data_IF_277033863563
#
_entry.id   IF_277033863563
#
_cell.length_a   1.000
_cell.length_b   1.000
_cell.length_c   1.000
_cell.angle_alpha   90.00
_cell.angle_beta   90.00
_cell.angle_gamma   90.00
#
_symmetry.space_group_name_H-M   'P 1'
#
loop_
_entity.id
_entity.type
_entity.pdbx_description
1 polymer ?
#
# COMPACT_ATOMS: atom_id res chain seq x y z
N UNK A 1 0.61 12.05 -11.89
CA UNK A 1 -0.27 13.26 -12.06
C UNK A 1 -0.40 13.29 -10.08
N UNK A 2 0.49 14.30 -9.85
CA UNK A 2 1.03 15.43 -8.15
C UNK A 2 -0.66 15.34 -8.00
N UNK A 3 -1.03 14.43 -6.64
CA UNK A 3 -2.59 14.54 -5.78
C UNK A 3 -1.50 15.15 -4.26
N UNK A 4 -0.93 15.85 -4.47
CA UNK A 4 -0.55 16.60 -2.99
C UNK A 4 -1.25 17.74 -2.61
N UNK A 5 -1.84 17.76 -2.22
CA UNK A 5 -2.64 18.89 -1.14
C UNK A 5 -2.70 19.19 0.51
N UNK A 6 -1.31 20.42 0.60
CA UNK A 6 -1.66 21.54 1.37
C UNK A 6 -0.57 21.58 2.31
N UNK A 7 0.19 22.31 1.48
CA UNK A 7 0.59 23.80 1.91
C UNK A 7 1.71 23.74 3.20
N UNK A 8 2.72 23.99 3.50
CA UNK A 8 3.89 23.57 4.43
C UNK A 8 4.16 25.21 5.43
N UNK A 9 3.05 25.55 5.45
CA UNK A 9 3.45 26.68 6.28
C UNK A 9 2.20 26.80 7.55
N UNK A 10 2.58 27.15 8.82
CA UNK A 10 1.65 27.05 10.03
C UNK A 10 0.83 26.39 10.52
N UNK A 11 1.39 25.66 11.82
CA UNK A 11 1.33 26.12 12.99
C UNK A 11 1.65 25.27 14.09
N UNK A 12 2.42 25.09 15.45
CA UNK A 12 2.35 24.28 15.92
C UNK A 12 1.56 23.65 16.91
N UNK A 13 0.77 22.40 16.34
CA UNK A 13 -0.06 21.89 16.73
C UNK A 13 -0.45 20.09 15.92
N UNK A 14 -0.21 19.56 17.41
CA UNK A 14 -0.54 17.90 16.79
C UNK A 14 -1.84 17.55 16.56
N UNK A 15 -2.04 17.54 15.65
CA UNK A 15 -3.32 17.35 14.53
C UNK A 15 -3.03 16.60 13.22
N UNK A 16 -2.43 16.19 13.25
CA UNK A 16 -2.04 15.35 12.13
C UNK A 16 -3.14 14.26 11.26
N UNK A 17 -3.77 14.49 10.49
CA UNK A 17 -5.30 14.28 9.76
C UNK A 17 -4.87 13.93 8.39
N UNK A 18 -4.51 12.40 8.45
CA UNK A 18 -4.34 12.19 6.98
C UNK A 18 -5.94 12.33 5.48
N UNK A 19 -6.04 12.30 4.79
CA UNK A 19 -6.58 11.75 3.79
C UNK A 19 -6.47 10.22 3.86
N UNK A 20 -7.44 9.58 4.10
CA UNK A 20 -7.04 7.75 4.45
C UNK A 20 -8.07 7.25 3.50
N UNK A 21 -8.85 7.80 2.63
CA UNK A 21 -9.31 6.90 1.13
C UNK A 21 -7.99 6.20 0.03
N UNK A 22 -8.49 5.66 -0.40
CA UNK A 22 -7.41 4.51 -1.14
C UNK A 22 -8.72 4.52 -2.40
N UNK A 23 -8.21 5.00 -3.59
CA UNK A 23 -8.95 5.00 -5.05
C UNK A 23 -8.22 5.31 -6.35
N UNK A 24 -8.72 4.02 -7.02
CA UNK A 24 -8.43 3.91 -8.33
C UNK A 24 -9.07 3.89 -9.45
N UNK A 25 -9.33 5.25 -10.35
CA UNK A 25 -10.54 5.57 -11.60
C UNK A 25 -9.54 5.12 -12.88
N UNK A 26 -10.43 4.47 -13.73
CA UNK A 26 -9.56 4.11 -15.48
C UNK A 26 -10.80 4.63 -16.32
N UNK A 27 -10.45 5.73 -16.97
CA UNK A 27 -11.16 5.97 -18.02
C UNK A 27 -12.20 6.71 -17.35
N UNK A 28 -12.97 7.09 -16.26
CA UNK A 28 -13.91 7.80 -15.58
C UNK A 28 -14.76 6.72 -15.93
N UNK A 29 -14.04 5.69 -16.04
CA UNK A 29 -16.00 4.51 -16.85
C UNK A 29 -15.44 3.33 -15.62
N UNK A 30 -14.75 3.24 -14.69
CA UNK A 30 -14.19 2.13 -13.72
C UNK A 30 -13.80 2.72 -12.53
N UNK A 31 -14.44 2.46 -11.48
CA UNK A 31 -13.87 2.91 -9.96
C UNK A 31 -13.48 1.69 -8.96
N UNK A 32 -12.07 1.75 -8.50
CA UNK A 32 -11.96 0.80 -7.17
C UNK A 32 -11.72 1.43 -6.29
N UNK A 33 -12.43 0.94 -4.92
CA UNK A 33 -12.48 1.54 -3.92
C UNK A 33 -12.26 0.73 -2.90
N UNK A 34 -11.56 1.09 -2.09
CA UNK A 34 -11.10 -0.12 -0.46
C UNK A 34 -9.92 0.20 0.47
N UNK A 35 -9.73 -0.23 0.98
CA UNK A 35 -8.45 -0.27 1.78
C UNK A 35 -7.13 -0.69 1.64
N UNK A 36 -7.15 -1.20 0.06
CA UNK A 36 -5.61 -1.22 -0.18
C UNK A 36 -5.03 -0.26 -0.74
N UNK A 37 -4.06 0.34 -0.90
CA UNK A 37 -3.21 1.48 -0.89
C UNK A 37 -1.89 0.89 -2.16
N UNK A 38 -1.80 1.49 -3.14
CA UNK A 38 -0.81 1.19 -4.08
C UNK A 38 0.89 1.33 -3.52
N UNK A 39 0.87 0.84 -2.29
CA UNK A 39 2.33 0.84 -1.25
C UNK A 39 2.80 -0.43 -1.05
N UNK A 40 4.18 -0.71 -0.86
CA UNK A 40 5.06 -1.34 -0.37
C UNK A 40 4.37 -2.55 0.21
N UNK A 41 4.28 -3.93 0.20
CA UNK A 41 3.94 -4.72 1.46
C UNK A 41 2.31 -4.89 1.51
N UNK A 42 1.58 -4.49 0.33
CA UNK A 42 0.21 -4.51 0.63
C UNK A 42 -0.57 -6.03 -0.42
N UNK A 43 0.40 -6.36 -1.61
CA UNK A 43 0.05 -7.43 -2.39
C UNK A 43 -0.14 -8.68 -0.96
N UNK A 44 -0.52 -9.62 -0.95
CA UNK A 44 -0.40 -10.79 -0.49
C UNK A 44 -1.94 -11.30 -1.43
N UNK A 45 -1.25 -13.25 -0.87
CA UNK A 45 -2.31 -14.09 -1.70
C UNK A 45 -2.98 -14.47 -0.35
N UNK A 46 -4.52 -15.30 -0.71
CA UNK A 46 -5.05 -15.78 -0.04
C UNK A 46 -4.59 -16.83 0.83
N UNK A 47 -3.87 -17.43 1.06
CA UNK A 47 -2.63 -18.28 1.90
C UNK A 47 -1.68 -17.59 2.68
N UNK A 48 -1.76 -15.95 2.88
CA UNK A 48 -1.37 -15.48 4.03
C UNK A 48 0.36 -16.13 3.99
N UNK A 49 1.57 -16.03 3.23
CA UNK A 49 2.43 -16.49 3.73
C UNK A 49 3.44 -16.04 3.93
N UNK A 50 3.80 -16.09 5.55
CA UNK A 50 4.61 -15.42 6.66
C UNK A 50 6.04 -15.09 5.93
N UNK A 51 6.48 -16.16 5.08
CA UNK A 51 7.95 -15.92 4.34
C UNK A 51 7.86 -16.23 2.42
N UNK A 52 8.41 -15.02 1.86
CA UNK A 52 9.02 -15.65 0.35
C UNK A 52 9.78 -16.48 0.48
N UNK A 53 9.51 -17.50 0.49
CA UNK A 53 10.49 -18.91 0.15
C UNK A 53 10.42 -19.23 -1.20
N UNK A 54 11.99 -18.78 -1.91
CA UNK A 54 11.66 -19.59 -3.27
C UNK A 54 12.29 -20.81 -3.53
N UNK A 55 11.57 -21.84 -4.02
CA UNK A 55 11.99 -23.28 -3.92
C UNK A 55 13.33 -24.03 -3.63
N UNK A 56 14.28 -22.63 -4.52
CA UNK A 56 15.48 -23.09 -4.31
C UNK A 56 16.07 -23.17 -2.95
N UNK A 57 15.64 -22.37 -2.27
CA UNK A 57 16.38 -22.04 -0.71
C UNK A 57 16.12 -23.36 -0.06
N UNK A 58 14.71 -24.51 0.20
CA UNK A 58 13.71 -25.04 0.70
C UNK A 58 15.63 -26.12 1.07
N UNK A 59 15.78 -27.06 -0.15
CA UNK A 59 17.11 -27.54 -0.48
C UNK A 59 18.49 -27.56 0.54
N UNK A 60 18.45 -25.92 0.43
CA UNK A 60 19.51 -25.75 1.46
C UNK A 60 19.60 -25.90 2.76
N UNK A 61 18.53 -26.02 3.38
CA UNK A 61 18.38 -26.49 5.06
C UNK A 61 18.29 -27.81 5.12
N UNK A 62 18.20 -28.47 4.63
CA UNK A 62 18.25 -30.22 4.84
C UNK A 62 19.58 -30.74 4.49
N UNK A 63 20.82 -30.12 4.69
CA UNK A 63 22.04 -30.40 5.16
C UNK A 63 22.95 -29.47 5.72
#
# INVERSE_FOLDING_TARGET
MEYGHRNYLKTNKYYSRSHHEKLVIVDHNICFIGGLDLCFGRYDATNHKVGDFPPFLAWKRLL
#
